data_IF_052049095659
#
_entry.id   IF_052049095659
#
_cell.length_a   1.000
_cell.length_b   1.000
_cell.length_c   1.000
_cell.angle_alpha   90.00
_cell.angle_beta   90.00
_cell.angle_gamma   90.00
#
_symmetry.space_group_name_H-M   'P 1'
#
loop_
_entity.id
_entity.type
_entity.pdbx_description
1 polymer ?
#
# COMPACT_ATOMS: atom_id res chain seq x y z
N UNK A 1 5.85 9.89 51.48
CA UNK A 1 6.18 10.10 50.36
C UNK A 1 6.17 9.17 49.09
N UNK A 2 5.16 9.16 48.26
CA UNK A 2 5.01 8.26 47.27
C UNK A 2 5.79 9.05 46.18
N UNK A 3 7.42 8.43 45.86
CA UNK A 3 8.04 8.84 44.24
C UNK A 3 8.05 8.48 43.28
N UNK A 4 7.25 8.57 42.65
CA UNK A 4 6.73 8.37 41.44
C UNK A 4 8.17 7.84 40.46
N UNK A 5 8.01 6.85 40.14
CA UNK A 5 9.52 6.36 39.11
C UNK A 5 8.51 6.53 37.90
N UNK A 6 8.99 7.51 37.17
CA UNK A 6 8.71 7.44 35.76
C UNK A 6 9.58 6.84 35.45
N UNK A 7 9.46 5.46 34.54
CA UNK A 7 10.55 4.33 34.19
C UNK A 7 10.73 5.10 33.07
N UNK A 8 11.55 6.04 33.19
CA UNK A 8 12.28 6.91 31.78
C UNK A 8 13.25 5.61 31.29
N UNK A 9 12.62 4.87 30.56
CA UNK A 9 13.70 3.80 29.84
C UNK A 9 14.55 4.81 29.02
N UNK A 10 16.27 5.04 29.67
CA UNK A 10 17.16 5.24 29.26
C UNK A 10 17.63 4.38 28.40
N UNK A 11 17.49 4.79 26.81
CA UNK A 11 17.90 4.04 26.29
C UNK A 11 19.41 3.86 26.02
N UNK A 12 20.24 3.20 25.97
CA UNK A 12 21.31 3.15 26.46
C UNK A 12 22.26 3.08 24.91
N UNK A 13 23.11 4.10 24.82
CA UNK A 13 23.60 4.47 23.39
C UNK A 13 24.29 3.51 22.54
N UNK A 14 24.94 2.34 23.29
CA UNK A 14 25.56 1.08 23.05
C UNK A 14 24.43 0.12 22.27
N UNK A 15 23.33 -0.16 23.10
CA UNK A 15 21.99 -0.91 22.76
C UNK A 15 21.78 -0.30 21.49
N UNK A 16 21.42 0.62 21.50
CA UNK A 16 21.26 1.84 19.88
C UNK A 16 22.14 1.57 18.65
N UNK A 17 23.61 1.42 19.12
CA UNK A 17 24.35 1.21 18.13
C UNK A 17 24.40 -0.19 17.81
N UNK A 18 24.35 -1.33 18.70
CA UNK A 18 24.02 -2.59 18.44
C UNK A 18 22.89 -3.10 17.17
N UNK A 19 21.80 -2.13 17.95
CA UNK A 19 20.39 -2.72 16.70
C UNK A 19 20.92 -1.75 15.41
N UNK A 20 21.91 -1.16 14.95
CA UNK A 20 21.72 -0.49 14.03
C UNK A 20 22.66 -1.07 13.22
N UNK A 21 23.76 -1.98 13.94
CA UNK A 21 24.60 -2.75 13.06
C UNK A 21 24.46 -4.19 12.84
N UNK A 22 22.45 -4.50 13.20
CA UNK A 22 22.37 -5.56 13.15
C UNK A 22 21.90 -5.58 11.35
N UNK A 23 22.08 -6.45 10.51
CA UNK A 23 21.63 -6.98 9.43
C UNK A 23 20.72 -7.89 9.48
N UNK A 24 19.56 -7.47 9.55
CA UNK A 24 17.96 -8.00 9.22
C UNK A 24 18.31 -9.00 8.57
N UNK A 25 18.10 -10.68 8.60
CA UNK A 25 18.07 -11.36 7.71
C UNK A 25 16.65 -11.67 7.16
N UNK A 26 17.04 -11.21 5.31
CA UNK A 26 15.28 -10.91 4.65
C UNK A 26 15.20 -9.40 4.24
N UNK A 27 15.96 -8.49 4.86
CA UNK A 27 16.08 -6.98 4.72
C UNK A 27 17.26 -5.89 3.86
N UNK A 28 17.78 -7.09 3.00
CA UNK A 28 17.87 -6.88 1.65
C UNK A 28 17.11 -6.06 1.18
N UNK A 29 16.86 -5.07 0.33
CA UNK A 29 16.13 -4.67 -0.61
C UNK A 29 16.26 -5.23 -1.71
N UNK A 30 16.16 -6.19 -2.10
CA UNK A 30 16.64 -7.10 -3.09
C UNK A 30 17.17 -6.40 -4.17
N UNK A 31 18.41 -6.19 -4.29
CA UNK A 31 19.11 -5.56 -5.39
C UNK A 31 19.04 -6.17 -6.79
N UNK A 32 17.36 -7.02 -6.88
CA UNK A 32 17.32 -7.53 -8.08
C UNK A 32 16.60 -7.28 -8.68
N UNK A 33 16.44 -6.49 -9.92
CA UNK A 33 15.76 -6.03 -11.07
C UNK A 33 14.25 -6.55 -11.29
N UNK A 34 13.47 -6.22 -10.70
CA UNK A 34 12.08 -6.66 -10.55
C UNK A 34 11.97 -6.03 -12.25
N UNK A 35 11.40 -6.92 -12.81
CA UNK A 35 10.89 -6.29 -14.56
C UNK A 35 9.76 -6.44 -14.76
N UNK A 36 8.76 -5.70 -14.61
CA UNK A 36 7.52 -5.15 -14.15
C UNK A 36 7.05 -5.14 -15.86
N UNK A 37 5.92 -5.90 -16.20
CA UNK A 37 5.50 -5.59 -17.74
C UNK A 37 4.42 -4.49 -17.65
N UNK A 38 4.17 -3.88 -18.39
CA UNK A 38 2.74 -2.59 -17.96
C UNK A 38 2.31 -3.10 -19.31
N UNK A 39 0.82 -3.38 -18.97
CA UNK A 39 -0.10 -4.00 -19.82
C UNK A 39 -1.16 -2.76 -20.46
N UNK A 40 -1.45 -2.40 -21.33
CA UNK A 40 -2.22 -1.58 -21.52
C UNK A 40 -3.35 -1.90 -21.02
N UNK A 41 -4.74 -1.12 -20.99
CA UNK A 41 -5.56 -1.56 -20.78
C UNK A 41 -6.86 -1.91 -21.75
N UNK A 42 -7.41 -3.16 -21.46
CA UNK A 42 -8.23 -3.92 -22.60
C UNK A 42 -9.11 -3.40 -23.03
N UNK A 43 -9.29 -3.68 -24.29
CA UNK A 43 -10.81 -2.91 -24.96
C UNK A 43 -11.85 -2.87 -24.63
N UNK A 44 -12.16 -4.39 -23.57
CA UNK A 44 -13.28 -4.54 -22.82
C UNK A 44 -13.19 -4.05 -21.46
N UNK A 45 -12.41 -3.49 -20.95
CA UNK A 45 -12.20 -2.84 -19.66
C UNK A 45 -12.46 -1.60 -19.58
N UNK A 46 -12.55 -1.39 -18.22
CA UNK A 46 -12.50 0.35 -17.52
C UNK A 46 -12.60 0.52 -15.79
N UNK A 47 -11.76 1.77 -15.67
CA UNK A 47 -11.79 1.50 -14.17
C UNK A 47 -13.14 2.41 -13.02
N UNK A 48 -13.44 2.17 -12.69
CA UNK A 48 -14.25 2.50 -11.51
C UNK A 48 -14.42 3.82 -10.96
N UNK A 49 -14.93 4.45 -11.33
CA UNK A 49 -14.54 5.99 -10.71
C UNK A 49 -15.27 6.11 -8.81
N UNK A 50 -16.01 5.01 -8.40
CA UNK A 50 -16.16 5.17 -7.07
C UNK A 50 -15.22 4.17 -6.03
N UNK A 51 -15.21 3.04 -6.69
CA UNK A 51 -14.36 2.05 -6.00
C UNK A 51 -12.89 1.54 -7.21
N UNK A 52 -12.71 2.42 -8.05
CA UNK A 52 -10.64 2.29 -8.55
C UNK A 52 -10.66 1.08 -8.92
N UNK A 53 -11.50 -0.17 -8.93
CA UNK A 53 -11.45 -1.49 -9.37
C UNK A 53 -11.76 -1.53 -11.10
N UNK A 54 -10.53 -2.22 -11.73
CA UNK A 54 -10.72 -2.74 -13.39
C UNK A 54 -11.78 -3.50 -13.36
N UNK A 55 -13.12 -2.88 -14.25
CA UNK A 55 -14.01 -4.08 -14.07
C UNK A 55 -14.16 -3.88 -16.38
N UNK A 56 -14.93 -5.42 -16.14
CA UNK A 56 -15.52 -5.52 -17.81
C UNK A 56 -16.16 -4.87 -17.82
N UNK A 57 -16.56 -3.77 -19.51
CA UNK A 57 -17.38 -3.42 -19.51
C UNK A 57 -18.83 -3.21 -19.56
N UNK A 58 -19.50 -4.79 -19.60
CA UNK A 58 -20.65 -5.76 -19.26
C UNK A 58 -21.03 -5.07 -17.64
N UNK A 59 -20.17 -5.05 -17.05
CA UNK A 59 -20.33 -3.98 -15.46
C UNK A 59 -20.86 -2.71 -15.42
N UNK A 60 -20.43 -1.91 -16.49
CA UNK A 60 -20.88 -0.73 -16.79
C UNK A 60 -22.07 -0.17 -16.20
N UNK A 61 -22.30 0.42 -15.18
CA UNK A 61 -23.67 1.20 -15.30
C UNK A 61 -23.85 2.21 -15.28
N UNK A 62 -23.25 3.31 -15.22
CA UNK A 62 -23.69 4.60 -15.48
C UNK A 62 -22.15 5.46 -16.05
N UNK A 63 -22.48 6.37 -16.58
CA UNK A 63 -21.74 7.42 -16.78
C UNK A 63 -22.10 8.82 -16.45
N UNK A 64 -21.35 9.39 -15.34
CA UNK A 64 -21.53 10.97 -14.84
C UNK A 64 -21.08 11.50 -15.42
N UNK A 65 -20.99 12.86 -16.19
CA UNK A 65 -19.69 14.02 -16.62
C UNK A 65 -18.58 13.11 -17.45
N UNK A 66 -18.85 12.35 -18.39
CA UNK A 66 -18.08 11.33 -18.92
C UNK A 66 -17.40 10.57 -18.11
N UNK A 67 -17.58 9.96 -16.84
CA UNK A 67 -16.69 9.29 -16.05
C UNK A 67 -17.68 7.81 -15.84
N UNK A 68 -17.22 6.62 -16.20
CA UNK A 68 -17.84 5.65 -15.71
C UNK A 68 -17.72 4.98 -14.32
N UNK A 69 -19.05 4.39 -14.17
CA UNK A 69 -19.04 3.45 -12.80
C UNK A 69 -19.88 2.31 -12.90
N UNK A 70 -19.35 1.12 -12.11
CA UNK A 70 -20.19 -0.06 -12.32
C UNK A 70 -21.21 -0.16 -11.20
N UNK A 71 -22.02 -1.42 -11.55
CA UNK A 71 -23.01 -2.01 -11.21
C UNK A 71 -22.70 -1.78 -9.99
N UNK A 72 -22.22 -2.77 -9.19
CA UNK A 72 -21.75 -2.26 -7.86
C UNK A 72 -21.98 -1.43 -6.53
N UNK A 73 -21.49 -0.12 -7.58
CA UNK A 73 -21.37 1.09 -6.67
C UNK A 73 -22.55 2.04 -7.36
N UNK A 74 -23.52 2.10 -8.17
CA UNK A 74 -24.77 3.01 -8.47
C UNK A 74 -25.73 1.93 -8.97
N UNK A 75 -25.56 0.79 -8.69
CA UNK A 75 -27.10 -0.59 -8.36
C UNK A 75 -27.46 -0.87 -6.99
#
# INVERSE_FOLDING_TARGET
MATNHTQQQVIDDDEVRAADAYDLPGADPATEEISVEILPAQADEFTCASCFLVRHRSQLAVHRHGVPYCVDCEG
#
